data_IF_822331836895
#
_entry.id   IF_822331836895
#
_cell.length_a   1.000
_cell.length_b   1.000
_cell.length_c   1.000
_cell.angle_alpha   90.00
_cell.angle_beta   90.00
_cell.angle_gamma   90.00
#
_symmetry.space_group_name_H-M   'P 1'
#
loop_
_entity.id
_entity.type
_entity.pdbx_description
1 polymer ?
#
# COMPACT_ATOMS: atom_id res chain seq x y z
N UNK A 1 23.07 14.73 -18.67
CA UNK A 1 21.94 14.43 -18.29
C UNK A 1 22.20 13.38 -17.51
N UNK A 2 22.17 13.36 -15.96
CA UNK A 2 22.83 12.20 -15.02
C UNK A 2 21.79 11.00 -15.19
N UNK A 3 22.45 10.00 -15.40
CA UNK A 3 21.51 8.88 -15.88
C UNK A 3 21.40 7.96 -14.37
N UNK A 4 20.41 8.49 -13.80
CA UNK A 4 19.73 7.82 -12.52
C UNK A 4 19.11 6.58 -13.18
N UNK A 5 19.64 5.26 -12.39
CA UNK A 5 18.29 4.31 -12.23
C UNK A 5 17.61 4.17 -11.11
N UNK A 6 16.59 3.49 -10.77
CA UNK A 6 15.60 3.24 -9.76
C UNK A 6 15.15 2.23 -9.71
N UNK A 7 15.01 1.02 -8.59
CA UNK A 7 15.31 -0.50 -8.70
C UNK A 7 14.87 -0.31 -7.11
N UNK A 8 13.56 -0.84 -6.83
CA UNK A 8 12.68 -1.68 -5.49
C UNK A 8 13.48 -3.30 -5.03
N UNK A 9 14.23 -2.92 -4.44
CA UNK A 9 15.16 -3.82 -3.85
C UNK A 9 14.25 -5.16 -2.85
N UNK A 10 13.60 -5.23 -2.04
CA UNK A 10 13.04 -5.55 -1.17
C UNK A 10 12.07 -4.41 -0.85
N UNK A 11 11.22 -5.05 0.50
CA UNK A 11 10.06 -4.74 0.94
C UNK A 11 9.73 -5.41 2.09
N UNK A 12 9.81 -4.57 3.18
CA UNK A 12 9.48 -5.25 4.74
C UNK A 12 8.71 -4.63 5.86
N UNK A 13 7.97 -5.31 6.34
CA UNK A 13 7.41 -4.61 7.92
C UNK A 13 8.04 -3.82 8.76
N UNK A 14 7.71 -2.80 8.92
CA UNK A 14 8.72 -1.88 10.01
C UNK A 14 8.47 -2.37 11.05
N UNK A 15 9.61 -3.22 12.24
CA UNK A 15 9.34 -3.48 13.41
C UNK A 15 8.90 -2.13 14.61
N UNK A 16 8.11 -2.29 15.52
CA UNK A 16 8.37 -1.44 16.29
C UNK A 16 7.23 -0.13 16.12
N UNK A 17 6.54 0.06 15.36
CA UNK A 17 6.10 0.94 14.62
C UNK A 17 4.63 1.54 15.50
N UNK A 18 4.10 2.72 15.63
CA UNK A 18 2.80 2.57 16.27
C UNK A 18 1.52 2.73 15.25
N UNK A 19 2.20 2.35 14.05
CA UNK A 19 0.82 1.93 12.71
C UNK A 19 1.67 0.87 11.94
N UNK A 20 0.62 0.40 11.49
CA UNK A 20 1.24 -0.34 10.10
C UNK A 20 2.30 -0.23 9.38
N UNK A 21 3.18 -0.06 8.81
CA UNK A 21 4.38 0.25 7.85
C UNK A 21 4.87 -0.66 7.17
N UNK A 22 5.01 0.09 5.70
CA UNK A 22 5.96 -0.80 4.72
C UNK A 22 7.30 -0.20 4.56
N UNK A 23 8.39 -0.49 4.58
CA UNK A 23 9.64 -0.41 4.08
C UNK A 23 10.01 -0.82 2.67
N UNK A 24 10.16 -0.31 1.71
CA UNK A 24 10.30 -0.48 0.62
C UNK A 24 12.20 0.09 0.32
N UNK A 25 12.88 -0.44 0.22
CA UNK A 25 14.24 -0.37 -0.25
C UNK A 25 14.18 0.26 -1.57
N UNK A 26 14.88 1.15 -1.88
CA UNK A 26 14.72 1.78 -3.12
C UNK A 26 16.28 1.95 -3.13
N UNK A 27 16.78 1.07 -4.46
CA UNK A 27 18.26 1.21 -4.55
C UNK A 27 18.19 2.33 -6.20
N UNK A 28 19.40 3.18 -5.73
CA UNK A 28 19.74 3.98 -7.18
C UNK A 28 21.03 4.36 -7.61
N UNK A 29 21.24 3.75 -9.12
CA UNK A 29 22.60 3.94 -9.49
C UNK A 29 22.83 5.05 -10.11
N UNK A 30 23.92 5.77 -10.01
CA UNK A 30 24.56 7.20 -11.37
C UNK A 30 25.59 6.10 -12.29
N UNK A 31 25.10 5.84 -13.72
CA UNK A 31 25.94 5.63 -14.38
C UNK A 31 26.67 6.39 -15.11
N UNK A 32 27.02 7.71 -14.50
CA UNK A 32 28.02 8.70 -15.13
C UNK A 32 28.89 8.49 -14.02
N UNK A 33 30.36 8.05 -13.96
CA UNK A 33 30.73 7.83 -12.93
C UNK A 33 31.84 9.20 -12.63
N UNK A 34 32.10 9.96 -13.43
CA UNK A 34 32.43 11.08 -13.46
C UNK A 34 31.52 12.42 -12.87
N UNK A 35 30.24 11.80 -12.74
CA UNK A 35 29.44 12.92 -12.23
C UNK A 35 28.73 12.53 -10.36
N UNK A 36 29.28 13.49 -9.12
CA UNK A 36 29.16 13.20 -8.04
C UNK A 36 27.69 13.92 -7.92
N UNK A 37 26.65 13.03 -7.37
CA UNK A 37 25.58 13.11 -6.85
C UNK A 37 25.75 13.95 -5.76
N UNK A 38 25.40 15.20 -5.32
CA UNK A 38 25.46 15.70 -3.76
C UNK A 38 24.38 15.72 -2.98
N UNK A 39 23.14 16.04 -4.05
CA UNK A 39 21.35 15.71 -3.36
C UNK A 39 20.28 15.34 -3.83
N UNK A 40 19.28 14.66 -3.38
CA UNK A 40 17.98 14.22 -4.52
C UNK A 40 16.99 14.74 -3.71
N UNK A 41 16.39 15.21 -3.97
CA UNK A 41 14.96 15.68 -3.67
C UNK A 41 13.91 15.04 -4.35
N UNK A 42 13.73 13.74 -3.86
CA UNK A 42 13.02 12.62 -4.41
C UNK A 42 11.23 12.87 -4.19
N UNK A 43 10.75 12.51 -5.10
CA UNK A 43 8.70 12.88 -5.39
C UNK A 43 8.86 10.92 -5.39
N UNK A 44 8.28 10.46 -4.83
CA UNK A 44 7.92 8.92 -5.60
C UNK A 44 6.22 8.68 -5.27
N UNK A 45 5.53 8.54 -6.52
CA UNK A 45 4.24 8.40 -6.48
C UNK A 45 4.38 6.65 -6.73
N UNK A 46 3.26 6.05 -5.71
CA UNK A 46 3.41 4.43 -5.38
C UNK A 46 2.22 4.48 -6.11
N UNK A 47 1.68 3.48 -7.16
CA UNK A 47 0.34 3.04 -7.47
C UNK A 47 0.03 1.83 -7.68
N UNK A 48 -1.40 1.08 -7.37
CA UNK A 48 -1.46 -0.41 -7.22
C UNK A 48 -1.86 -0.49 -8.69
N UNK A 49 -1.36 -1.74 -9.63
CA UNK A 49 -1.49 -2.05 -10.60
C UNK A 49 -2.52 -2.87 -11.05
N UNK A 50 -4.24 -3.04 -10.01
CA UNK A 50 -4.63 -3.93 -10.36
C UNK A 50 -4.74 -4.95 -11.68
N UNK A 51 -4.40 -4.23 -12.96
CA UNK A 51 -4.43 -4.78 -13.82
C UNK A 51 -3.62 -6.28 -14.64
N UNK A 52 -2.42 -5.50 -13.49
CA UNK A 52 -1.53 -6.89 -13.73
C UNK A 52 -1.43 -7.97 -13.10
N UNK A 53 -1.84 -8.39 -12.76
CA UNK A 53 -2.69 -9.27 -12.24
C UNK A 53 -3.81 -10.00 -12.63
N UNK A 54 -3.44 -11.70 -12.16
CA UNK A 54 -4.89 -12.55 -12.83
C UNK A 54 -5.14 -13.38 -11.31
N UNK A 55 -6.80 -12.74 -11.00
CA UNK A 55 -7.31 -13.34 -9.93
C UNK A 55 -8.13 -14.34 -10.29
N UNK A 56 -8.39 -15.49 -8.63
CA UNK A 56 -8.95 -16.70 -9.15
C UNK A 56 -10.48 -16.09 -8.79
N UNK A 57 -11.54 -16.84 -9.28
CA UNK A 57 -13.04 -16.46 -8.87
C UNK A 57 -12.63 -16.30 -7.54
N UNK A 58 -12.60 -16.81 -6.23
CA UNK A 58 -12.79 -15.92 -4.91
C UNK A 58 -11.97 -14.55 -5.08
N UNK A 59 -11.20 -14.49 -5.49
CA UNK A 59 -10.83 -12.56 -5.37
C UNK A 59 -11.78 -11.90 -6.27
N UNK A 60 -11.86 -12.57 -6.95
CA UNK A 60 -12.63 -11.48 -7.98
C UNK A 60 -14.46 -11.34 -7.42
N UNK A 61 -15.02 -12.74 -6.19
CA UNK A 61 -16.07 -11.99 -5.58
C UNK A 61 -15.53 -11.08 -5.07
N UNK A 62 -14.38 -10.90 -4.06
CA UNK A 62 -14.29 -10.10 -2.87
C UNK A 62 -13.51 -9.15 -3.34
N UNK A 63 -13.41 -8.97 -4.55
CA UNK A 63 -12.82 -7.32 -4.92
C UNK A 63 -14.28 -6.62 -5.60
N UNK A 64 -15.37 -7.72 -6.22
CA UNK A 64 -16.58 -7.10 -6.50
C UNK A 64 -16.85 -5.63 -5.66
N UNK A 65 -16.63 -5.52 -4.57
CA UNK A 65 -17.02 -3.83 -3.94
C UNK A 65 -15.95 -3.06 -4.31
N UNK A 66 -14.88 -3.42 -4.97
CA UNK A 66 -13.80 -2.56 -5.43
C UNK A 66 -14.12 -2.06 -7.10
N UNK A 67 -13.78 -3.12 -7.41
CA UNK A 67 -13.72 -3.29 -8.99
C UNK A 67 -15.79 -3.15 -9.54
N UNK A 68 -16.76 -3.52 -8.97
CA UNK A 68 -17.91 -4.30 -9.68
C UNK A 68 -17.61 -5.66 -9.76
N UNK A 69 -18.78 -6.32 -11.01
CA UNK A 69 -19.09 -7.11 -10.99
C UNK A 69 -17.96 -7.48 -12.01
N UNK A 70 -17.11 -9.07 -12.72
CA UNK A 70 -16.26 -9.44 -12.81
C UNK A 70 -16.19 -9.39 -14.28
N UNK A 71 -17.61 -9.37 -15.45
CA UNK A 71 -17.99 -9.13 -16.58
C UNK A 71 -17.53 -7.65 -17.23
N UNK A 72 -17.39 -6.55 -15.74
CA UNK A 72 -17.18 -5.00 -16.72
C UNK A 72 -15.67 -4.38 -16.06
N UNK A 73 -14.37 -5.63 -15.57
CA UNK A 73 -13.29 -5.46 -15.15
C UNK A 73 -12.66 -5.18 -16.15
N UNK A 74 -13.11 -4.91 -17.84
CA UNK A 74 -12.61 -4.04 -18.60
C UNK A 74 -12.02 -2.83 -18.53
N UNK A 75 -13.42 -2.34 -18.01
CA UNK A 75 -13.84 -0.54 -17.85
C UNK A 75 -13.34 -0.45 -16.52
N UNK A 76 -13.48 -0.62 -15.45
CA UNK A 76 -13.69 -0.73 -13.81
C UNK A 76 -12.36 -0.89 -13.33
N UNK A 77 -11.67 -1.97 -13.84
CA UNK A 77 -10.34 -2.32 -13.26
C UNK A 77 -9.09 -1.59 -13.76
N UNK A 78 -8.81 -0.66 -13.19
CA UNK A 78 -7.65 0.65 -13.10
C UNK A 78 -6.72 0.86 -11.78
N UNK A 79 -5.67 1.37 -12.49
CA UNK A 79 -4.45 1.72 -11.83
C UNK A 79 -4.95 2.41 -10.24
N UNK A 80 -4.48 2.78 -9.04
CA UNK A 80 -4.99 3.40 -8.29
C UNK A 80 -3.90 4.07 -7.90
N UNK A 81 -3.95 5.44 -7.57
CA UNK A 81 -2.76 5.91 -6.48
C UNK A 81 -2.81 5.74 -5.11
N UNK A 82 -1.97 4.85 -4.77
CA UNK A 82 -1.70 4.67 -3.23
C UNK A 82 -1.22 5.58 -2.17
N UNK A 83 -0.21 5.89 -2.49
CA UNK A 83 0.64 7.05 -2.03
C UNK A 83 1.32 7.62 -2.73
N UNK A 84 1.74 8.92 -2.16
CA UNK A 84 3.09 9.41 -2.54
C UNK A 84 4.34 9.83 -1.28
N UNK A 85 5.30 10.00 -1.61
CA UNK A 85 6.83 9.87 -0.87
C UNK A 85 7.19 10.59 -1.05
N UNK A 86 7.62 11.91 -0.14
CA UNK A 86 9.12 13.02 -0.56
C UNK A 86 10.58 12.29 0.74
N UNK A 87 11.14 11.95 -0.20
CA UNK A 87 12.44 11.47 0.42
C UNK A 87 13.27 12.76 -0.33
N UNK A 88 14.41 13.19 0.97
CA UNK A 88 15.84 13.53 0.51
C UNK A 88 16.97 13.09 0.25
N UNK A 89 17.67 12.23 -0.41
CA UNK A 89 18.73 11.35 -0.54
C UNK A 89 20.12 12.25 -0.47
N UNK A 90 20.66 11.79 0.32
CA UNK A 90 22.06 12.14 0.55
C UNK A 90 22.65 12.03 -0.79
N UNK A 91 23.93 12.61 -0.95
CA UNK A 91 24.95 12.81 -1.78
C UNK A 91 25.32 11.17 -2.01
N UNK A 92 26.07 10.90 -3.10
CA UNK A 92 26.81 9.55 -3.50
C UNK A 92 27.20 9.92 -4.88
N UNK A 93 28.01 8.94 -5.37
CA UNK A 93 28.70 8.91 -6.55
C UNK A 93 28.43 7.72 -7.15
N UNK A 94 28.36 6.28 -6.91
CA UNK A 94 27.37 5.16 -7.94
C UNK A 94 26.48 4.55 -7.45
N UNK A 95 26.81 4.37 -6.22
CA UNK A 95 25.09 3.78 -5.10
C UNK A 95 24.55 4.23 -4.16
N UNK A 96 23.16 4.01 -4.23
CA UNK A 96 22.69 4.92 -3.07
C UNK A 96 21.58 3.68 -2.90
N UNK A 97 21.04 3.03 -1.44
CA UNK A 97 20.12 2.92 -0.88
C UNK A 97 19.21 3.64 -0.12
N UNK A 98 18.10 3.77 -0.07
CA UNK A 98 17.18 4.91 0.83
C UNK A 98 16.01 4.06 1.28
N UNK A 99 15.37 4.17 2.02
CA UNK A 99 14.19 3.49 2.54
C UNK A 99 13.00 4.09 2.77
N UNK A 100 11.86 3.75 1.55
CA UNK A 100 10.32 4.80 1.38
C UNK A 100 9.43 4.05 2.19
N UNK A 101 9.34 4.78 2.83
CA UNK A 101 8.33 4.32 4.29
C UNK A 101 6.80 4.67 3.71
N UNK A 102 5.88 3.87 3.55
CA UNK A 102 4.39 3.27 3.24
C UNK A 102 3.47 3.07 4.27
N UNK A 103 2.72 4.02 5.09
CA UNK A 103 1.82 3.61 5.77
C UNK A 103 1.03 2.77 5.07
N UNK A 104 0.10 2.02 5.86
CA UNK A 104 -0.50 1.00 5.49
C UNK A 104 -1.87 0.72 6.49
N UNK A 105 -3.07 0.43 6.40
CA UNK A 105 -4.64 0.48 7.06
C UNK A 105 -4.89 -0.75 6.71
N UNK A 106 -5.96 -1.24 7.85
CA UNK A 106 -6.52 -1.97 7.66
C UNK A 106 -8.12 -1.92 7.50
N UNK A 107 -8.70 -0.28 7.51
CA UNK A 107 -9.57 0.35 7.41
C UNK A 107 -10.64 0.01 6.37
N UNK A 108 -10.94 -0.94 5.84
CA UNK A 108 -12.40 -1.34 4.74
C UNK A 108 -12.99 -0.17 4.54
N UNK A 109 -12.95 1.09 4.70
CA UNK A 109 -13.10 2.11 3.86
C UNK A 109 -12.45 2.49 2.88
N UNK A 110 -11.09 1.75 2.55
CA UNK A 110 -9.83 2.46 1.66
C UNK A 110 -9.71 1.27 1.00
N UNK A 111 -9.66 2.28 -0.32
CA UNK A 111 -9.55 0.64 -1.74
C UNK A 111 -8.33 0.27 -1.36
N UNK A 112 -6.99 0.73 -0.60
CA UNK A 112 -5.87 0.07 -0.67
C UNK A 112 -6.34 -1.36 0.24
N UNK A 113 -6.73 -1.57 1.20
CA UNK A 113 -7.34 -2.33 2.66
C UNK A 113 -8.20 -3.15 1.73
N UNK A 114 -9.05 -2.64 1.11
CA UNK A 114 -10.34 -3.35 0.73
C UNK A 114 -9.34 -4.23 -1.08
N UNK A 115 -8.42 -3.56 -1.23
CA UNK A 115 -7.86 -4.23 -2.62
C UNK A 115 -7.26 -5.35 -1.72
N UNK A 116 -5.81 -5.14 -1.09
CA UNK A 116 -5.10 -6.18 -0.25
C UNK A 116 -5.74 -7.74 0.89
N UNK A 117 -7.02 -7.13 1.21
CA UNK A 117 -7.98 -7.75 1.63
C UNK A 117 -8.56 -9.06 0.93
N UNK A 118 -8.58 -8.40 -0.04
CA UNK A 118 -9.50 -8.91 -1.80
C UNK A 118 -8.30 -10.45 -1.89
N UNK A 119 -6.93 -10.20 -2.09
CA UNK A 119 -6.29 -11.09 -2.46
C UNK A 119 -5.60 -12.19 -0.96
N UNK A 120 -5.96 -13.41 -2.12
CA UNK A 120 -5.52 -14.83 -1.04
C UNK A 120 -3.96 -14.97 -1.00
N UNK A 121 -3.53 -14.73 -2.29
CA UNK A 121 -1.69 -15.14 -2.65
C UNK A 121 -0.71 -14.30 -3.33
N UNK A 122 -0.03 -14.93 -3.75
CA UNK A 122 0.76 -14.16 -4.36
C UNK A 122 1.01 -12.94 -4.48
N UNK A 123 1.23 -11.91 -5.55
CA UNK A 123 2.02 -10.36 -5.17
C UNK A 123 0.93 -9.65 -5.55
N UNK A 124 0.82 -8.76 -5.34
CA UNK A 124 0.35 -7.41 -6.01
C UNK A 124 1.09 -6.69 -6.97
N UNK A 125 0.72 -6.02 -8.03
CA UNK A 125 1.66 -5.52 -8.47
C UNK A 125 1.82 -3.95 -8.30
N UNK A 126 2.92 -3.14 -8.36
CA UNK A 126 3.14 -1.65 -8.15
C UNK A 126 3.45 -1.31 -9.28
N UNK A 127 3.49 0.04 -9.40
CA UNK A 127 4.58 0.99 -10.02
C UNK A 127 5.12 1.99 -9.06
N UNK A 128 5.95 2.62 -9.16
CA UNK A 128 6.92 3.57 -8.33
C UNK A 128 7.25 4.54 -9.20
N UNK A 129 6.61 5.64 -9.47
CA UNK A 129 7.22 6.77 -10.49
C UNK A 129 7.94 7.83 -9.72
N UNK A 130 9.40 8.15 -10.32
CA UNK A 130 10.17 8.67 -9.71
C UNK A 130 9.27 10.16 -10.23
N UNK A 131 9.79 11.56 -9.52
CA UNK A 131 10.13 12.91 -9.99
C UNK A 131 10.80 13.90 -9.09
N UNK A 132 11.36 15.35 -9.14
CA UNK A 132 11.92 15.71 -8.37
C UNK A 132 12.99 16.48 -8.55
N UNK A 133 13.72 16.84 -7.71
CA UNK A 133 14.90 17.40 -8.32
C UNK A 133 16.46 16.92 -8.08
N UNK A 134 17.51 16.97 -9.11
CA UNK A 134 18.66 16.15 -8.66
C UNK A 134 19.47 17.27 -8.85
N UNK A 135 20.89 17.62 -8.01
CA UNK A 135 21.87 18.04 -7.49
C UNK A 135 22.70 17.31 -7.79
N UNK A 136 24.46 17.90 -8.53
CA UNK A 136 24.92 17.04 -8.98
C UNK A 136 25.99 18.05 -9.05
N UNK A 137 27.88 18.01 -9.43
CA UNK A 137 28.64 18.34 -9.74
C UNK A 137 29.00 17.78 -11.17
N UNK A 138 29.24 18.49 -12.25
CA UNK A 138 29.64 17.92 -12.92
C UNK A 138 31.06 18.03 -12.95
N UNK A 139 31.76 17.08 -14.35
CA UNK A 139 33.22 16.58 -13.77
C UNK A 139 34.38 17.82 -13.72
N UNK A 140 33.92 18.94 -14.12
CA UNK A 140 34.90 20.08 -13.75
C UNK A 140 34.55 20.80 -12.41
N UNK A 141 33.15 20.38 -11.51
CA UNK A 141 33.06 20.52 -10.32
C UNK A 141 32.13 21.70 -10.11
N UNK A 142 31.68 21.98 -11.23
CA UNK A 142 30.52 22.93 -11.12
C UNK A 142 28.98 22.25 -10.52
N UNK A 143 28.22 23.32 -9.73
CA UNK A 143 27.20 22.24 -9.24
C UNK A 143 25.69 22.89 -10.75
N UNK A 144 25.12 21.54 -10.68
CA UNK A 144 24.06 21.51 -11.71
C UNK A 144 22.94 21.24 -11.10
N UNK A 145 21.57 21.59 -11.28
CA UNK A 145 20.59 21.16 -11.02
C UNK A 145 19.60 20.76 -12.36
N UNK A 146 18.54 19.03 -11.91
CA UNK A 146 18.38 19.15 -13.41
C UNK A 146 16.92 18.06 -13.04
N UNK A 147 16.16 17.90 -13.08
CA UNK A 147 14.75 17.52 -12.84
C UNK A 147 14.67 16.37 -13.53
N UNK A 148 13.94 15.44 -12.78
CA UNK A 148 14.04 13.99 -12.94
C UNK A 148 12.77 13.59 -14.18
N UNK A 149 13.75 12.90 -15.28
CA UNK A 149 12.21 12.75 -16.30
C UNK A 149 11.08 11.58 -15.96
N UNK A 150 10.48 12.29 -15.78
CA UNK A 150 9.48 11.13 -15.77
C UNK A 150 8.84 9.99 -16.06
N UNK A 151 10.06 9.56 -17.03
CA UNK A 151 10.14 8.34 -17.52
C UNK A 151 11.24 7.18 -17.09
N UNK A 152 11.50 7.84 -15.79
CA UNK A 152 12.05 6.80 -14.80
C UNK A 152 11.09 6.62 -13.53
N UNK A 153 11.03 5.31 -13.80
CA UNK A 153 9.92 4.46 -13.25
C UNK A 153 10.51 3.29 -12.32
N UNK A 154 10.24 2.32 -11.50
CA UNK A 154 10.17 0.74 -11.15
C UNK A 154 9.24 0.12 -10.40
N UNK A 155 9.21 -1.32 -11.04
CA UNK A 155 7.74 -1.98 -11.17
C UNK A 155 7.97 -2.96 -9.96
N UNK A 156 7.31 -3.46 -9.05
CA UNK A 156 7.87 -4.00 -7.66
C UNK A 156 6.42 -5.19 -7.47
N UNK A 157 6.56 -6.40 -7.24
CA UNK A 157 5.84 -6.93 -6.67
C UNK A 157 5.68 -7.29 -5.15
N UNK A 158 4.81 -7.06 -4.61
CA UNK A 158 4.42 -7.20 -3.60
C UNK A 158 3.69 -8.22 -2.89
N UNK A 159 4.50 -9.44 -1.90
CA UNK A 159 4.02 -10.63 -1.59
C UNK A 159 3.03 -10.35 -0.83
N UNK A 160 1.93 -11.02 -1.23
CA UNK A 160 0.38 -10.66 -0.38
C UNK A 160 0.59 -11.37 1.24
N UNK A 161 1.32 -11.80 1.40
CA UNK A 161 1.56 -12.55 2.75
C UNK A 161 2.47 -11.43 3.71
N UNK A 162 3.32 -10.58 3.37
CA UNK A 162 4.07 -9.66 4.12
C UNK A 162 2.54 -8.60 4.40
N UNK A 163 1.77 -8.15 3.61
CA UNK A 163 0.53 -7.42 3.71
C UNK A 163 -0.03 -7.95 4.70
N UNK A 164 -0.53 -9.40 4.91
CA UNK A 164 -1.29 -9.68 5.90
C UNK A 164 -0.51 -10.11 7.05
N UNK A 165 0.65 -10.69 7.24
CA UNK A 165 1.41 -11.08 8.07
C UNK A 165 1.59 -9.50 9.16
N UNK A 166 1.68 -8.57 8.22
CA UNK A 166 1.53 -6.88 9.12
C UNK A 166 0.47 -6.61 9.30
N UNK A 167 -0.68 -7.01 8.76
CA UNK A 167 -2.09 -6.83 9.18
C UNK A 167 -2.32 -7.68 10.40
N UNK A 168 -2.10 -8.99 10.55
CA UNK A 168 -2.05 -9.94 11.39
C UNK A 168 -1.11 -9.39 12.90
N UNK A 169 -0.26 -8.92 12.62
CA UNK A 169 0.30 -8.31 13.90
C UNK A 169 -0.06 -7.12 14.44
N UNK A 170 -0.95 -6.50 13.63
CA UNK A 170 -1.31 -5.26 14.36
C UNK A 170 -3.47 -5.54 14.98
N UNK A 171 -3.44 -6.08 13.86
CA UNK A 171 -5.29 -6.56 14.21
C UNK A 171 -5.52 -8.00 14.36
N UNK A 172 -4.83 -8.50 15.66
CA UNK A 172 -5.18 -10.07 15.94
C UNK A 172 -6.13 -10.61 15.95
N UNK A 173 -6.85 -11.53 14.89
CA UNK A 173 -8.49 -11.84 15.17
C UNK A 173 -9.27 -11.22 15.28
N UNK A 174 -9.49 -9.68 14.47
CA UNK A 174 -9.91 -8.45 14.73
C UNK A 174 -10.04 -7.74 13.59
N UNK A 175 -11.27 -7.73 12.70
CA UNK A 175 -11.86 -6.58 12.00
C UNK A 175 -12.35 -5.42 12.25
N UNK A 176 -12.06 -4.15 11.08
CA UNK A 176 -12.36 -2.91 11.56
C UNK A 176 -13.82 -2.64 11.23
N UNK A 177 -14.88 -3.34 11.49
CA UNK A 177 -16.45 -2.64 10.82
C UNK A 177 -16.71 -1.47 11.20
N UNK A 178 -17.12 -0.67 10.10
CA UNK A 178 -17.54 0.79 10.32
C UNK A 178 -19.04 0.97 10.32
N UNK A 179 -19.72 1.30 11.11
CA UNK A 179 -21.28 1.55 10.75
C UNK A 179 -21.63 2.96 10.96
N UNK A 180 -22.70 3.35 10.88
CA UNK A 180 -23.18 4.47 11.35
C UNK A 180 -23.74 4.65 12.86
N UNK A 181 -23.52 5.98 13.59
CA UNK A 181 -24.11 5.80 14.81
C UNK A 181 -25.17 5.37 15.11
N UNK A 182 -25.85 5.55 14.56
CA UNK A 182 -27.72 5.32 14.78
C UNK A 182 -27.52 3.41 15.09
N UNK A 183 -26.85 2.62 13.96
CA UNK A 183 -26.56 1.48 14.23
C UNK A 183 -25.83 0.84 15.04
N UNK A 184 -24.56 1.63 15.43
CA UNK A 184 -23.92 1.38 17.27
C UNK A 184 -24.62 2.13 18.32
N UNK A 185 -25.39 2.79 18.22
CA UNK A 185 -26.54 2.92 19.79
C UNK A 185 -27.09 2.18 19.75
N UNK A 186 -28.23 1.86 18.64
CA UNK A 186 -29.05 0.40 18.45
C UNK A 186 -28.29 -0.75 18.87
N UNK A 187 -27.18 -1.13 18.55
CA UNK A 187 -25.88 -2.46 19.15
C UNK A 187 -26.00 -2.62 20.55
N UNK A 188 -25.70 -0.71 20.91
CA UNK A 188 -25.02 -0.60 22.26
C UNK A 188 -26.45 -0.83 23.38
N UNK A 189 -27.69 -0.55 22.67
CA UNK A 189 -28.75 -0.31 23.57
C UNK A 189 -29.41 -2.10 23.84
N UNK A 190 -29.21 -2.95 22.62
CA UNK A 190 -29.24 -4.15 22.57
C UNK A 190 -28.43 -4.93 23.57
N UNK A 191 -27.00 -4.92 23.18
CA UNK A 191 -25.94 -5.08 24.36
C UNK A 191 -26.37 -4.58 25.72
N UNK A 192 -27.14 -3.96 26.28
CA UNK A 192 -27.22 -3.07 27.53
C UNK A 192 -28.55 -4.17 28.02
N UNK A 193 -29.39 -4.28 27.53
CA UNK A 193 -30.70 -4.83 27.56
C UNK A 193 -30.57 -6.10 28.00
N UNK A 194 -29.86 -7.06 27.18
CA UNK A 194 -29.47 -8.23 27.43
C UNK A 194 -28.35 -8.69 28.31
N UNK A 195 -27.58 -7.57 28.76
CA UNK A 195 -26.50 -7.89 29.93
C UNK A 195 -25.13 -8.51 29.45
N UNK A 196 -25.29 -8.57 27.58
CA UNK A 196 -23.90 -9.23 27.36
C UNK A 196 -22.71 -8.51 27.38
N UNK A 197 -21.65 -8.65 27.47
CA UNK A 197 -20.48 -8.25 27.78
C UNK A 197 -19.32 -7.77 26.95
N UNK A 198 -19.92 -8.42 25.60
CA UNK A 198 -19.06 -7.91 24.26
C UNK A 198 -19.61 -7.30 23.48
N UNK A 199 -18.99 -6.44 22.63
CA UNK A 199 -19.99 -6.27 21.21
C UNK A 199 -19.57 -8.14 19.95
N UNK A 200 -18.98 -8.64 20.25
CA UNK A 200 -18.52 -9.87 19.78
C UNK A 200 -20.07 -10.88 20.23
N UNK A 201 -20.67 -10.82 21.04
CA UNK A 201 -21.42 -11.53 21.72
C UNK A 201 -22.62 -11.04 21.59
N UNK A 202 -22.71 -9.52 21.23
CA UNK A 202 -24.35 -9.39 20.54
C UNK A 202 -23.99 -9.77 19.32
N UNK A 203 -23.06 -9.51 18.63
CA UNK A 203 -22.57 -10.30 17.06
C UNK A 203 -23.35 -11.57 17.04
N UNK A 204 -23.09 -11.81 17.73
CA UNK A 204 -23.30 -14.12 17.68
C UNK A 204 -24.89 -14.46 18.00
N UNK A 205 -25.13 -13.09 18.64
CA UNK A 205 -26.95 -13.38 19.19
C UNK A 205 -27.50 -13.42 18.38
N UNK A 206 -27.48 -12.34 17.57
CA UNK A 206 -28.09 -11.19 16.08
C UNK A 206 -28.16 -12.36 15.06
N UNK A 207 -26.90 -12.78 15.10
CA UNK A 207 -26.62 -13.48 13.57
C UNK A 207 -27.30 -15.23 13.96
N UNK A 208 -27.57 -15.69 15.19
CA UNK A 208 -28.40 -16.65 15.36
C UNK A 208 -29.47 -16.51 14.98
N UNK A 209 -30.47 -15.52 15.70
CA UNK A 209 -31.42 -15.34 15.37
C UNK A 209 -32.29 -15.11 14.23
N UNK A 210 -31.25 -14.70 12.86
CA UNK A 210 -31.45 -15.02 11.56
C UNK A 210 -30.81 -16.42 10.59
N UNK A 211 -30.07 -16.73 11.50
CA UNK A 211 -30.01 -18.28 11.19
C UNK A 211 -31.23 -19.18 11.30
N UNK A 212 -31.62 -19.21 12.52
CA UNK A 212 -33.14 -19.94 13.12
C UNK A 212 -34.29 -19.40 12.40
N UNK A 213 -34.45 -17.94 11.87
CA UNK A 213 -35.34 -17.98 11.09
C UNK A 213 -35.12 -18.26 9.37
N UNK A 214 -34.16 -18.71 8.83
CA UNK A 214 -33.69 -19.01 7.74
C UNK A 214 -33.92 -20.56 7.45
N UNK A 215 -34.42 -21.58 8.60
CA UNK A 215 -34.69 -22.95 8.42
C UNK A 215 -36.14 -23.61 8.67
#
# INVERSE_FOLDING_TARGET
MADLSFTIERVEAEKFSATPLLLFSLRMINAEQAQRIENIELNCQIRLEPTQRVYSPSERERLAELFGAPERWGETLRSLLWTQIHVSVPGFEHEKTVQLPVPCTHDFNIASAKYFYGLNDGDAALSFLFSGSLFYKNACGDLQIEQIPWSKEARFRLPVAIWRDLMNAYYPNSELLRVSAEIFDRLNDFKRRNGLLSFDDTLHRLLRNVEVDAT
#
